data_IF_546344904886
#
_entry.id   IF_546344904886
#
_cell.length_a   1.000
_cell.length_b   1.000
_cell.length_c   1.000
_cell.angle_alpha   90.00
_cell.angle_beta   90.00
_cell.angle_gamma   90.00
#
_symmetry.space_group_name_H-M   'P 1'
#
loop_
_entity.id
_entity.type
_entity.pdbx_description
1 polymer ?
#
# COMPACT_ATOMS: atom_id res chain seq x y z
N UNK A 1 13.23 -1.36 -8.36
CA UNK A 1 12.88 -1.70 -6.87
C UNK A 1 13.41 -1.54 -5.67
N UNK A 2 14.69 -2.26 -5.55
CA UNK A 2 15.36 -1.59 -4.51
C UNK A 2 14.77 -2.36 -2.62
N UNK A 3 13.89 -3.32 -3.13
CA UNK A 3 13.00 -3.67 -1.87
C UNK A 3 14.28 -4.83 -0.87
N UNK A 4 14.58 -4.42 0.02
CA UNK A 4 15.32 -5.55 0.83
C UNK A 4 14.72 -7.24 1.12
N UNK A 5 13.57 -7.21 0.87
CA UNK A 5 12.58 -8.88 0.86
C UNK A 5 11.43 -8.26 -0.44
N UNK A 6 10.99 -9.62 -0.55
CA UNK A 6 9.80 -10.07 -1.67
C UNK A 6 8.82 -11.07 -0.85
N UNK A 7 7.99 -10.88 -1.09
CA UNK A 7 6.77 -11.82 -0.35
C UNK A 7 6.15 -12.11 -1.23
N UNK A 8 5.52 -13.42 -1.84
CA UNK A 8 4.46 -13.70 -2.38
C UNK A 8 3.00 -13.65 -1.41
N UNK A 9 2.41 -13.06 -1.94
CA UNK A 9 0.90 -13.01 -0.78
C UNK A 9 0.26 -14.17 -0.88
N UNK A 10 -0.01 -14.94 -2.07
CA UNK A 10 -0.74 -16.27 -2.79
C UNK A 10 0.28 -17.58 -1.69
N UNK A 11 1.45 -17.49 -0.76
CA UNK A 11 1.86 -18.07 0.02
C UNK A 11 1.83 -18.23 1.14
N UNK A 12 0.54 -18.53 2.06
CA UNK A 12 0.35 -18.26 3.01
C UNK A 12 1.40 -18.64 4.22
N UNK A 13 2.26 -19.50 3.55
CA UNK A 13 3.45 -19.87 5.52
C UNK A 13 4.45 -18.63 5.20
N UNK A 14 4.76 -18.13 3.87
CA UNK A 14 5.45 -16.71 3.25
C UNK A 14 4.67 -15.49 4.63
N UNK A 15 3.50 -15.70 4.39
CA UNK A 15 3.00 -14.25 4.87
C UNK A 15 3.07 -14.19 6.64
N UNK A 16 2.77 -16.19 6.78
CA UNK A 16 2.59 -16.23 8.16
C UNK A 16 4.14 -15.64 8.85
N UNK A 17 5.05 -16.28 8.21
CA UNK A 17 6.64 -16.00 8.53
C UNK A 17 6.63 -14.06 8.84
N UNK A 18 5.61 -13.32 8.65
CA UNK A 18 5.82 -12.05 8.63
C UNK A 18 5.16 -11.63 9.59
N UNK A 19 4.59 -12.02 10.59
CA UNK A 19 3.84 -11.89 11.99
C UNK A 19 4.66 -11.01 12.75
N UNK A 20 4.47 -9.93 13.28
CA UNK A 20 4.77 -8.82 14.47
C UNK A 20 6.14 -8.08 13.62
N UNK A 21 6.27 -7.78 12.56
CA UNK A 21 8.03 -7.48 12.03
C UNK A 21 7.31 -5.93 11.66
N UNK A 22 6.49 -5.57 11.16
CA UNK A 22 6.21 -3.95 10.42
C UNK A 22 5.72 -3.11 10.96
N UNK A 23 6.20 -1.69 11.47
CA UNK A 23 5.82 -0.57 11.82
C UNK A 23 4.59 0.02 10.95
N UNK A 24 4.55 -0.57 9.80
CA UNK A 24 3.83 0.45 9.00
C UNK A 24 3.80 -0.59 7.42
N UNK A 25 2.44 -0.98 7.59
CA UNK A 25 2.20 -1.45 6.27
C UNK A 25 1.45 -0.43 5.11
N UNK A 26 1.98 -0.27 4.01
CA UNK A 26 1.11 0.77 3.36
C UNK A 26 0.51 0.10 2.12
N UNK A 27 -1.05 -0.09 2.09
CA UNK A 27 -1.65 -0.98 1.41
C UNK A 27 -2.52 0.17 -0.23
N UNK A 28 -1.50 -0.36 -0.82
CA UNK A 28 -1.96 0.58 -2.91
C UNK A 28 -3.08 -0.85 -3.36
N UNK A 29 -3.66 -2.02 -2.62
CA UNK A 29 -4.11 -2.79 -3.38
C UNK A 29 -5.46 -2.36 -3.82
N UNK A 30 -5.83 -2.46 -5.41
CA UNK A 30 -7.30 -2.32 -5.67
C UNK A 30 -8.38 -3.31 -5.60
N UNK A 31 -7.96 -4.50 -5.02
CA UNK A 31 -8.43 -6.06 -4.77
C UNK A 31 -8.84 -6.17 -3.47
N UNK A 32 -9.49 -7.28 -3.58
CA UNK A 32 -9.91 -7.65 -1.89
C UNK A 32 -9.05 -8.76 -1.94
N UNK A 33 -8.88 -8.56 -0.99
CA UNK A 33 -7.62 -9.57 0.23
C UNK A 33 -8.25 -9.79 1.61
N UNK A 34 -7.70 -11.28 1.78
CA UNK A 34 -7.91 -11.61 3.15
C UNK A 34 -7.01 -10.73 4.00
N UNK A 35 -7.53 -9.96 4.39
CA UNK A 35 -6.44 -9.09 5.45
C UNK A 35 -5.42 -9.36 6.90
N UNK A 36 -6.24 -10.62 7.72
CA UNK A 36 -5.93 -10.68 9.02
C UNK A 36 -4.43 -10.96 8.86
N UNK A 37 -3.55 -12.07 7.47
CA UNK A 37 -2.75 -12.09 7.46
C UNK A 37 -1.61 -10.83 7.54
N UNK A 38 -2.25 -10.04 6.78
CA UNK A 38 -1.76 -8.67 6.83
C UNK A 38 -1.46 -7.60 8.47
N UNK A 39 -2.77 -7.80 9.13
CA UNK A 39 -2.83 -7.43 10.77
C UNK A 39 -1.71 -8.01 11.63
N UNK A 40 -1.50 -9.35 11.31
CA UNK A 40 -0.99 -10.11 12.07
C UNK A 40 0.68 -9.57 12.12
N UNK A 41 1.13 -9.55 10.57
CA UNK A 41 2.40 -8.65 10.33
C UNK A 41 2.89 -7.35 10.66
N UNK A 42 2.05 -6.42 11.22
CA UNK A 42 2.09 -5.27 12.28
C UNK A 42 2.88 -5.93 13.34
N UNK A 43 3.88 -5.06 14.06
CA UNK A 43 4.44 -4.95 14.90
C UNK A 43 3.51 -4.36 16.23
N UNK A 44 3.60 -4.72 17.54
CA UNK A 44 3.07 -4.16 18.25
C UNK A 44 3.39 -2.71 17.96
N UNK A 45 1.74 -1.40 18.34
CA UNK A 45 2.11 -0.16 17.64
C UNK A 45 2.02 -0.06 16.04
N UNK A 46 2.18 -1.24 15.15
CA UNK A 46 2.00 -0.57 13.98
C UNK A 46 0.77 -0.31 13.50
N UNK A 47 1.12 0.36 12.40
CA UNK A 47 -0.19 0.92 11.66
C UNK A 47 -0.49 -0.12 10.00
N UNK A 48 -1.57 -0.24 9.47
CA UNK A 48 -2.07 -0.58 8.42
C UNK A 48 -2.90 0.79 7.70
N UNK A 49 -2.00 1.67 6.71
CA UNK A 49 -2.44 2.42 6.44
C UNK A 49 -2.98 2.48 4.51
N UNK A 50 -3.93 2.58 4.12
CA UNK A 50 -4.54 1.83 2.94
C UNK A 50 -5.07 3.55 2.66
N UNK A 51 -4.31 3.66 0.85
CA UNK A 51 -4.64 4.52 0.08
C UNK A 51 -4.93 3.69 -1.20
N UNK A 52 -4.75 2.22 -1.35
CA UNK A 52 -5.72 1.64 -2.03
C UNK A 52 -7.56 1.57 -1.70
N UNK A 53 -8.48 1.61 -2.90
CA UNK A 53 -9.95 1.66 -2.85
C UNK A 53 -10.44 0.42 -2.91
N UNK A 54 -10.62 -0.48 -2.14
CA UNK A 54 -11.43 -1.99 -2.54
C UNK A 54 -13.43 -1.63 -2.72
N UNK A 55 -13.97 -2.34 -2.94
CA UNK A 55 -14.99 -2.24 -2.79
C UNK A 55 -15.67 -2.92 -1.64
N UNK A 56 -15.13 -3.61 -1.32
CA UNK A 56 -15.56 -4.76 0.16
C UNK A 56 -15.36 -3.79 1.47
N UNK A 57 -15.70 -3.74 2.47
CA UNK A 57 -15.31 -3.75 3.59
C UNK A 57 -13.88 -4.58 3.95
N UNK A 58 -13.12 -3.42 4.93
CA UNK A 58 -12.05 -4.24 5.07
C UNK A 58 -12.42 -4.27 6.56
N UNK A 59 -12.30 -5.86 6.54
CA UNK A 59 -13.06 -6.35 7.83
C UNK A 59 -11.56 -6.69 9.01
N UNK A 60 -11.75 -6.11 9.85
CA UNK A 60 -11.20 -5.81 11.56
C UNK A 60 -11.77 -6.11 12.98
N UNK A 61 -11.22 -6.90 12.96
CA UNK A 61 -11.47 -7.58 14.49
C UNK A 61 -11.12 -6.75 15.34
N UNK A 62 -11.71 -6.56 16.90
CA UNK A 62 -11.22 -5.87 17.91
C UNK A 62 -10.23 -6.02 18.47
N UNK A 63 -10.18 -7.77 18.47
CA UNK A 63 -8.83 -8.12 19.10
C UNK A 63 -6.99 -8.16 18.44
N UNK A 64 -7.53 -7.75 16.99
CA UNK A 64 -6.27 -7.28 15.98
C UNK A 64 -5.88 -5.96 16.25
N UNK A 65 -6.98 -5.09 16.88
CA UNK A 65 -6.37 -3.80 17.07
C UNK A 65 -6.16 -4.16 18.72
N UNK A 66 -7.07 -4.32 19.16
CA UNK A 66 -6.59 -4.78 21.29
C UNK A 66 -5.21 -5.62 21.24
N UNK A 67 -4.85 -6.49 20.53
CA UNK A 67 -3.99 -6.70 20.55
C UNK A 67 -2.37 -6.18 20.34
N UNK A 68 -1.78 -5.53 20.51
CA UNK A 68 -0.27 -5.09 20.38
C UNK A 68 -0.70 -3.31 20.39
N UNK A 69 -1.76 -3.15 20.52
CA UNK A 69 -2.24 -1.30 20.37
C UNK A 69 -1.82 -0.93 18.72
N UNK A 70 -2.71 -1.86 17.85
CA UNK A 70 -2.09 -1.32 16.33
C UNK A 70 -3.52 -0.74 15.95
N UNK A 71 -3.17 0.26 14.38
CA UNK A 71 -4.37 0.60 13.63
C UNK A 71 -4.05 0.69 12.65
N UNK A 72 -5.73 0.63 12.27
CA UNK A 72 -6.49 1.04 10.97
C UNK A 72 -6.69 2.10 10.11
N UNK A 73 -5.72 3.13 9.57
CA UNK A 73 -5.40 4.44 9.35
C UNK A 73 -6.06 4.27 7.25
N UNK A 74 -6.06 5.61 6.89
CA UNK A 74 -6.45 6.11 5.55
C UNK A 74 -5.95 7.30 4.91
N UNK A 75 -5.77 7.78 4.06
CA UNK A 75 -5.84 8.67 3.69
C UNK A 75 -5.88 9.07 2.05
N UNK A 76 -6.67 10.18 1.43
CA UNK A 76 -6.71 10.24 0.27
C UNK A 76 -5.45 11.47 -0.56
N UNK A 77 -5.90 12.43 -1.37
CA UNK A 77 -4.47 12.72 -1.65
C UNK A 77 -4.43 14.19 -0.58
N UNK A 78 -3.27 14.29 -0.80
CA UNK A 78 -2.64 15.66 0.39
C UNK A 78 -2.93 17.08 -0.10
N UNK A 79 -3.03 17.93 0.91
CA UNK A 79 -3.00 19.12 0.21
C UNK A 79 -2.11 20.11 -0.40
N UNK A 80 -2.71 20.90 -1.27
CA UNK A 80 -1.76 21.68 -2.05
C UNK A 80 0.17 21.46 -1.34
N UNK A 81 0.09 22.24 -0.23
CA UNK A 81 1.19 22.36 0.30
C UNK A 81 1.80 21.00 0.87
N UNK A 82 0.95 20.51 1.40
CA UNK A 82 1.96 18.98 1.27
C UNK A 82 2.52 18.15 -0.39
N UNK A 83 1.61 18.58 -0.88
CA UNK A 83 2.02 18.26 -2.55
C UNK A 83 3.35 18.92 -2.78
N UNK A 84 3.46 20.15 -2.47
CA UNK A 84 4.53 20.65 -2.75
C UNK A 84 5.94 20.62 -1.91
N UNK A 85 5.57 20.47 -1.03
CA UNK A 85 6.56 19.71 -0.46
C UNK A 85 7.32 17.97 -0.41
N UNK A 86 5.99 17.41 -0.89
CA UNK A 86 6.59 16.28 -1.83
C UNK A 86 7.41 16.08 -2.81
N UNK A 87 6.94 17.04 -3.67
CA UNK A 87 8.08 17.44 -5.02
C UNK A 87 8.91 17.98 -4.71
N UNK A 88 9.83 19.00 -3.70
CA UNK A 88 10.68 18.98 -3.37
C UNK A 88 11.49 18.02 -2.83
N UNK A 89 11.13 17.22 -1.79
CA UNK A 89 11.26 16.53 -1.06
C UNK A 89 12.33 15.20 -2.32
N UNK A 90 11.09 14.67 -3.10
CA UNK A 90 12.10 14.05 -4.27
C UNK A 90 12.76 14.64 -5.49
N UNK A 91 13.01 15.69 -5.58
CA UNK A 91 13.72 16.55 -6.58
C UNK A 91 14.82 16.32 -5.59
N UNK A 92 14.93 16.47 -4.41
CA UNK A 92 16.17 16.69 -3.56
C UNK A 92 17.15 15.29 -3.27
N UNK A 93 15.86 14.00 -3.38
CA UNK A 93 16.43 12.37 -3.29
C UNK A 93 16.35 12.37 -4.51
N UNK A 94 16.82 12.32 -5.56
CA UNK A 94 16.36 11.88 -7.13
C UNK A 94 15.40 11.07 -7.33
N UNK A 95 14.23 11.25 -7.15
CA UNK A 95 12.94 9.99 -6.98
C UNK A 95 12.37 10.46 -7.74
N UNK A 96 11.93 9.65 -9.24
CA UNK A 96 11.13 9.81 -10.37
C UNK A 96 10.45 8.66 -10.56
N UNK A 97 9.36 8.70 -10.82
CA UNK A 97 8.43 7.30 -11.28
C UNK A 97 9.11 6.64 -12.48
N UNK A 98 8.76 5.24 -12.73
CA UNK A 98 9.21 4.53 -13.76
C UNK A 98 8.00 4.64 -14.88
N UNK A 99 7.70 5.25 -15.99
CA UNK A 99 6.97 5.78 -16.67
C UNK A 99 6.68 5.08 -18.82
N UNK A 100 5.94 4.90 -18.99
CA UNK A 100 5.97 4.95 -20.54
C UNK A 100 5.35 6.12 -21.23
N UNK A 101 5.66 5.55 -22.32
CA UNK A 101 5.19 7.20 -23.27
C UNK A 101 4.10 6.58 -24.33
N UNK A 102 2.49 7.23 -24.31
CA UNK A 102 2.28 7.00 -25.58
C UNK A 102 1.53 8.13 -25.87
N UNK A 103 1.47 8.45 -27.22
CA UNK A 103 1.18 9.57 -28.08
C UNK A 103 -0.16 9.71 -27.61
N UNK A 104 -0.98 10.63 -27.74
CA UNK A 104 -2.58 10.80 -27.29
C UNK A 104 -3.52 10.54 -28.42
N UNK A 105 -2.86 10.23 -29.50
CA UNK A 105 -3.75 9.38 -30.43
C UNK A 105 -4.01 7.87 -30.33
N UNK A 106 -3.24 7.56 -28.93
CA UNK A 106 -3.58 5.91 -28.92
C UNK A 106 -4.11 5.94 -27.60
N UNK A 107 -4.69 7.04 -26.75
CA UNK A 107 -5.01 7.27 -25.43
C UNK A 107 -6.04 5.94 -25.09
N UNK A 108 -6.96 5.26 -25.84
CA UNK A 108 -7.56 3.99 -25.58
C UNK A 108 -6.74 2.80 -25.36
N UNK A 109 -5.85 2.64 -26.04
CA UNK A 109 -4.58 1.85 -25.87
C UNK A 109 -4.05 1.91 -24.46
N UNK A 110 -3.45 2.99 -24.33
CA UNK A 110 -2.80 3.80 -22.93
C UNK A 110 -3.97 2.89 -21.57
N UNK A 111 -5.42 2.94 -21.72
CA UNK A 111 -6.23 3.03 -21.22
C UNK A 111 -5.90 1.31 -20.51
N UNK A 112 -6.34 0.47 -22.14
CA UNK A 112 -6.38 -0.91 -21.64
C UNK A 112 -5.19 -1.28 -21.22
N UNK A 113 -3.52 -0.90 -21.47
CA UNK A 113 -2.88 -1.68 -21.02
C UNK A 113 -2.96 -1.22 -19.57
N UNK A 114 -3.19 -0.01 -18.71
CA UNK A 114 -3.61 -0.16 -17.28
C UNK A 114 -4.75 -1.29 -16.68
N UNK A 115 -5.77 -1.75 -17.53
CA UNK A 115 -6.61 -2.52 -16.99
C UNK A 115 -6.38 -3.83 -17.03
N UNK A 116 -4.73 -4.46 -17.95
CA UNK A 116 -5.31 -5.56 -18.39
C UNK A 116 -4.18 -6.15 -17.22
#
# INVERSE_FOLDING_TARGET
MGADEVVNSRDPEALKKQAGRFDLILSTVAVDLDWKPYFAALAPQGKFHTVGAVMKPIEVSAFDLILGDKAVTGSSTGSPGQLRSLLRLASRADIAPQVEFFPMSDINKALDHVRA
#
